data_IF_521472469764
#
_entry.id   IF_521472469764
#
_cell.length_a   1.000
_cell.length_b   1.000
_cell.length_c   1.000
_cell.angle_alpha   90.00
_cell.angle_beta   90.00
_cell.angle_gamma   90.00
#
_symmetry.space_group_name_H-M   'P 1'
#
loop_
_entity.id
_entity.type
_entity.pdbx_description
1 polymer ?
#
# COMPACT_ATOMS: atom_id res chain seq x y z
N UNK A 1 -18.25 -51.27 17.57
CA UNK A 1 -17.75 -50.91 16.37
C UNK A 1 -18.00 -49.56 16.10
N UNK A 2 -19.57 -49.16 16.20
CA UNK A 2 -20.57 -47.68 16.40
C UNK A 2 -18.82 -46.39 16.82
N UNK A 3 -18.76 -47.07 17.60
CA UNK A 3 -17.90 -46.23 18.67
C UNK A 3 -16.58 -45.41 17.83
N UNK A 4 -15.69 -46.83 17.65
CA UNK A 4 -14.55 -46.57 16.43
C UNK A 4 -14.58 -46.06 15.31
N UNK A 5 -16.18 -46.16 14.48
CA UNK A 5 -16.37 -45.67 13.13
C UNK A 5 -16.10 -43.84 13.69
N UNK A 6 -17.19 -43.76 14.47
CA UNK A 6 -16.95 -41.85 14.93
C UNK A 6 -16.05 -41.34 15.53
N UNK A 7 -14.67 -41.58 16.33
CA UNK A 7 -13.22 -41.26 16.04
C UNK A 7 -12.40 -41.05 14.78
N UNK A 8 -12.60 -42.81 14.28
CA UNK A 8 -12.27 -42.41 13.09
C UNK A 8 -12.36 -41.19 11.62
N UNK A 9 -13.81 -40.83 11.80
CA UNK A 9 -14.56 -40.11 10.83
C UNK A 9 -14.18 -38.45 11.56
N UNK A 10 -13.77 -38.68 12.73
CA UNK A 10 -13.49 -36.88 13.05
C UNK A 10 -11.69 -36.82 13.34
N UNK A 11 -10.57 -38.19 13.52
CA UNK A 11 -9.45 -37.75 12.75
C UNK A 11 -9.23 -37.55 11.50
N UNK A 12 -10.65 -38.15 10.48
CA UNK A 12 -10.39 -37.91 8.99
C UNK A 12 -10.84 -36.66 8.82
N UNK A 13 -11.09 -35.77 9.51
CA UNK A 13 -11.84 -34.13 9.47
C UNK A 13 -10.52 -33.81 9.82
N UNK A 14 -10.40 -33.86 10.65
CA UNK A 14 -8.85 -33.00 11.63
C UNK A 14 -7.69 -32.78 9.95
N UNK A 15 -7.21 -33.76 9.18
CA UNK A 15 -6.51 -34.30 7.92
C UNK A 15 -7.11 -33.33 7.65
N UNK A 16 -7.81 -32.64 6.92
CA UNK A 16 -8.31 -31.94 5.91
C UNK A 16 -8.34 -30.55 5.92
N UNK A 17 -8.21 -30.31 7.06
CA UNK A 17 -8.33 -28.61 7.89
C UNK A 17 -6.84 -28.31 7.51
N UNK A 18 -5.99 -28.13 6.39
CA UNK A 18 -4.81 -26.89 6.54
C UNK A 18 -4.50 -26.38 5.70
N UNK A 19 -5.59 -25.17 6.06
CA UNK A 19 -5.38 -23.84 5.74
C UNK A 19 -4.47 -23.20 6.00
N UNK A 20 -3.44 -23.23 4.77
CA UNK A 20 -2.11 -21.96 5.03
C UNK A 20 -2.46 -20.87 4.74
N UNK A 21 -2.36 -20.59 6.97
CA UNK A 21 -2.35 -19.36 6.89
C UNK A 21 -1.37 -18.08 6.50
N UNK A 22 -1.35 -17.74 5.10
CA UNK A 22 -0.41 -17.06 4.95
C UNK A 22 -0.64 -15.59 5.20
N UNK A 23 0.00 -15.12 6.13
CA UNK A 23 0.11 -13.84 6.63
C UNK A 23 1.05 -13.01 5.28
N UNK A 24 0.59 -12.25 4.76
CA UNK A 24 1.55 -11.47 3.98
C UNK A 24 2.53 -10.30 5.35
N UNK A 25 3.81 -9.74 5.06
CA UNK A 25 4.23 -8.43 5.67
C UNK A 25 4.02 -7.85 4.69
N UNK A 26 3.12 -6.52 4.37
CA UNK A 26 2.78 -5.59 3.66
C UNK A 26 3.57 -4.49 4.96
N UNK A 27 4.16 -3.32 4.45
CA UNK A 27 5.00 -2.11 4.55
C UNK A 27 4.09 -0.82 4.12
N UNK A 28 3.34 -0.99 3.29
CA UNK A 28 3.17 0.47 2.67
C UNK A 28 2.61 0.13 1.32
N UNK A 29 2.20 1.73 1.00
CA UNK A 29 1.45 1.43 -0.91
C UNK A 29 1.54 2.92 -1.34
N UNK A 30 2.11 2.90 -2.54
CA UNK A 30 2.23 4.27 -2.92
C UNK A 30 1.06 4.25 -4.35
N UNK A 31 -0.20 5.12 -4.53
CA UNK A 31 -0.94 4.95 -4.99
C UNK A 31 -0.94 6.62 -6.19
N UNK A 32 -0.09 6.58 -7.37
CA UNK A 32 -0.21 8.13 -7.98
C UNK A 32 -0.85 7.32 -9.64
N UNK A 33 -1.24 8.31 -10.12
CA UNK A 33 -1.52 8.35 -11.62
C UNK A 33 -0.84 9.70 -12.37
N UNK A 34 -0.81 9.34 -13.48
CA UNK A 34 -0.18 10.38 -14.46
C UNK A 34 -0.87 10.30 -15.87
N UNK A 35 -0.84 11.66 -16.11
CA UNK A 35 -1.66 12.36 -17.60
C UNK A 35 -0.69 11.84 -18.72
N UNK A 36 -1.56 10.82 -19.40
CA UNK A 36 -1.01 10.66 -20.80
C UNK A 36 -0.95 11.50 -22.18
N UNK A 37 -2.83 11.87 -22.03
CA UNK A 37 -2.99 12.47 -23.01
C UNK A 37 -4.44 12.83 -22.17
N UNK A 38 -4.85 13.70 -22.65
CA UNK A 38 -6.62 14.17 -22.61
C UNK A 38 -7.66 13.72 -22.19
N UNK A 39 -7.45 12.13 -22.36
CA UNK A 39 -8.55 11.05 -22.40
C UNK A 39 -7.74 9.82 -21.32
N UNK A 40 -7.04 9.71 -21.53
CA UNK A 40 -6.23 8.53 -20.78
C UNK A 40 -5.38 9.02 -19.28
N UNK A 41 -5.36 8.54 -18.43
CA UNK A 41 -4.90 8.13 -17.66
C UNK A 41 -3.61 7.08 -17.24
N UNK A 42 -2.71 6.71 -16.48
CA UNK A 42 -2.15 6.21 -16.19
C UNK A 42 -1.74 5.58 -14.36
N UNK A 43 -2.63 4.83 -14.21
CA UNK A 43 -2.79 4.62 -12.30
C UNK A 43 -1.64 3.42 -12.24
N UNK A 44 -0.39 4.07 -11.01
CA UNK A 44 0.80 3.35 -10.78
C UNK A 44 0.32 2.95 -9.18
N UNK A 45 0.44 1.38 -9.31
CA UNK A 45 0.78 1.15 -7.64
C UNK A 45 1.65 0.57 -7.73
N UNK A 46 2.38 0.63 -6.46
CA UNK A 46 3.73 0.36 -5.73
C UNK A 46 3.13 0.03 -4.43
N UNK A 47 3.60 -1.39 -4.07
CA UNK A 47 3.17 -2.10 -2.57
C UNK A 47 4.38 -2.37 -2.30
N UNK A 48 4.66 -2.25 -0.85
CA UNK A 48 6.20 -2.36 0.06
C UNK A 48 5.30 -4.00 0.85
N UNK A 49 6.73 -4.90 0.95
CA UNK A 49 6.79 -6.09 2.06
C UNK A 49 7.83 -5.95 2.22
N UNK A 50 7.90 -7.07 3.44
CA UNK A 50 8.57 -7.24 3.92
C UNK A 50 9.53 -9.16 3.34
N UNK A 51 10.66 -9.29 3.26
CA UNK A 51 11.18 -9.63 2.25
C UNK A 51 10.76 -11.59 3.09
N UNK A 52 10.35 -11.38 4.35
CA UNK A 52 10.11 -12.90 5.09
C UNK A 52 8.67 -13.12 5.16
N UNK A 53 7.93 -12.44 4.33
CA UNK A 53 6.39 -12.52 4.63
C UNK A 53 6.47 -13.65 3.59
N UNK A 54 4.41 -13.50 3.39
CA UNK A 54 3.57 -14.32 2.44
C UNK A 54 3.90 -13.38 1.17
N UNK A 55 3.82 -13.57 -0.43
CA UNK A 55 3.98 -12.92 -1.24
C UNK A 55 2.60 -12.60 -2.04
N UNK A 56 1.41 -12.76 -1.41
CA UNK A 56 -0.15 -12.30 -1.81
C UNK A 56 -0.22 -11.19 -1.70
N UNK A 57 0.05 -10.35 -2.50
CA UNK A 57 -0.22 -8.90 -2.75
C UNK A 57 -1.31 -8.28 -4.36
N UNK A 58 -2.35 -8.14 -3.95
CA UNK A 58 -3.15 -8.02 -5.71
C UNK A 58 -3.17 -6.53 -6.11
N UNK A 59 -3.16 -6.17 -7.26
CA UNK A 59 -3.17 -5.20 -8.00
C UNK A 59 -4.39 -4.74 -8.23
N UNK A 60 -5.92 -4.84 -7.32
CA UNK A 60 -6.88 -4.79 -7.62
C UNK A 60 -7.46 -3.51 -7.13
N UNK A 61 -7.40 -2.07 -8.09
CA UNK A 61 -8.06 -0.94 -7.62
C UNK A 61 -8.99 -0.75 -8.24
N UNK A 62 -9.87 0.33 -7.13
CA UNK A 62 -11.47 0.44 -7.16
C UNK A 62 -11.46 2.01 -7.53
N UNK A 63 -12.22 2.64 -8.58
CA UNK A 63 -12.70 4.04 -8.64
C UNK A 63 -14.12 4.48 -7.80
N UNK A 64 -13.82 4.84 -6.86
CA UNK A 64 -14.93 5.22 -5.94
C UNK A 64 -15.85 6.74 -6.57
N UNK A 65 -16.74 6.92 -7.40
CA UNK A 65 -17.41 8.16 -7.79
C UNK A 65 -17.50 8.79 -6.66
N UNK A 66 -17.30 10.40 -6.15
CA UNK A 66 -17.66 11.24 -5.81
C UNK A 66 -18.84 12.27 -6.24
N UNK A 67 -18.86 12.00 -7.85
CA UNK A 67 -20.36 12.72 -7.92
C UNK A 67 -21.22 11.71 -8.27
N UNK A 68 -22.26 12.20 -8.31
CA UNK A 68 -23.72 11.44 -8.51
C UNK A 68 -23.74 11.14 -10.17
N UNK A 69 -24.01 9.61 -10.61
CA UNK A 69 -24.03 9.46 -12.05
C UNK A 69 -22.98 8.90 -12.57
N UNK A 70 -21.69 8.90 -11.78
CA UNK A 70 -20.36 8.77 -12.70
C UNK A 70 -20.38 7.06 -12.48
N UNK A 71 -19.50 6.08 -13.38
CA UNK A 71 -19.03 4.55 -13.14
C UNK A 71 -17.90 4.87 -13.38
N UNK A 72 -17.73 3.83 -12.72
CA UNK A 72 -15.77 3.43 -12.71
C UNK A 72 -15.12 3.41 -14.38
N UNK A 73 -13.67 4.48 -14.86
CA UNK A 73 -13.61 4.86 -15.81
C UNK A 73 -13.42 2.98 -16.66
N UNK A 74 -13.28 3.16 -18.16
CA UNK A 74 -12.75 1.97 -19.00
C UNK A 74 -11.24 1.62 -18.63
N UNK A 75 -11.11 0.74 -18.29
CA UNK A 75 -10.08 -0.07 -18.60
C UNK A 75 -9.32 0.09 -19.93
N UNK A 76 -8.45 0.58 -20.34
CA UNK A 76 -7.17 0.17 -21.58
C UNK A 76 -7.36 -0.52 -22.45
N UNK A 77 -6.18 -1.44 -21.01
CA UNK A 77 -5.51 -2.34 -21.08
C UNK A 77 -5.85 -3.68 -20.08
N UNK A 78 -5.25 -4.60 -19.93
CA UNK A 78 -4.46 -5.21 -18.62
C UNK A 78 -3.75 -4.63 -17.84
N UNK A 79 -3.52 -4.90 -16.75
CA UNK A 79 -2.35 -4.37 -16.05
C UNK A 79 -0.81 -4.95 -16.56
N UNK A 80 -0.12 -4.18 -16.49
CA UNK A 80 1.42 -4.15 -16.74
C UNK A 80 2.00 -6.27 -16.02
N UNK A 81 2.33 -6.85 -16.19
CA UNK A 81 3.54 -7.67 -15.57
C UNK A 81 3.92 -6.78 -13.99
N UNK A 82 3.42 -7.85 -13.34
CA UNK A 82 4.44 -7.58 -11.58
C UNK A 82 5.91 -7.39 -12.26
N UNK A 83 6.57 -6.16 -11.77
CA UNK A 83 8.01 -5.86 -11.37
C UNK A 83 8.24 -5.96 -10.06
N UNK A 84 9.39 -6.33 -9.69
CA UNK A 84 9.83 -6.95 -8.51
C UNK A 84 11.09 -6.44 -8.35
N UNK A 85 11.38 -5.51 -7.28
CA UNK A 85 12.71 -4.92 -6.90
C UNK A 85 13.29 -4.81 -5.65
N UNK A 86 14.25 -5.30 -5.04
CA UNK A 86 14.70 -4.93 -3.75
C UNK A 86 14.58 -3.61 -3.53
N UNK A 87 13.86 -2.84 -2.16
CA UNK A 87 14.05 -1.22 -1.91
C UNK A 87 15.01 -1.18 -0.97
N UNK A 88 15.45 -1.95 -0.19
CA UNK A 88 16.16 -2.14 1.29
C UNK A 88 17.28 -0.94 0.86
N UNK A 89 17.40 -0.15 1.88
CA UNK A 89 18.52 1.13 1.74
C UNK A 89 19.57 1.06 2.89
N UNK A 90 20.59 -0.17 1.86
CA UNK A 90 21.78 -0.68 2.80
C UNK A 90 23.06 -0.29 2.29
N UNK A 91 23.90 -0.44 3.01
CA UNK A 91 25.22 0.24 2.90
C UNK A 91 25.82 -0.65 2.32
N UNK A 92 27.07 -0.59 1.11
CA UNK A 92 27.06 -1.52 0.27
C UNK A 92 28.03 -3.46 0.72
N UNK A 93 27.68 -4.16 0.70
CA UNK A 93 27.69 -5.75 1.40
C UNK A 93 26.39 -5.80 2.28
N UNK A 94 26.02 -5.47 2.47
CA UNK A 94 24.74 -5.92 3.37
C UNK A 94 24.29 -6.60 2.47
N UNK A 95 23.77 -8.21 3.55
CA UNK A 95 22.62 -8.87 2.73
C UNK A 95 21.76 -8.64 3.30
N UNK A 96 20.83 -9.44 2.77
CA UNK A 96 18.73 -9.06 3.85
C UNK A 96 18.35 -10.51 3.30
N UNK A 97 16.94 -11.10 4.08
CA UNK A 97 16.26 -11.96 3.07
C UNK A 97 15.61 -12.01 2.33
N UNK A 98 15.45 -10.49 1.30
CA UNK A 98 15.14 -11.40 -0.10
C UNK A 98 16.03 -11.70 -1.06
N UNK A 99 17.49 -11.95 -0.38
CA UNK A 99 18.80 -12.67 -1.33
C UNK A 99 19.05 -13.72 -0.92
N UNK A 100 19.14 -13.80 0.81
CA UNK A 100 19.45 -14.81 1.50
C UNK A 100 18.72 -14.87 3.13
N UNK A 101 17.71 -15.92 2.84
CA UNK A 101 16.99 -16.20 3.84
C UNK A 101 17.40 -16.19 5.15
N UNK A 102 18.84 -16.30 5.52
CA UNK A 102 19.51 -16.33 6.61
C UNK A 102 20.08 -14.88 7.03
N UNK A 103 20.00 -13.90 6.34
CA UNK A 103 20.56 -12.80 6.52
C UNK A 103 19.81 -12.13 7.76
N UNK A 104 20.38 -11.07 8.48
CA UNK A 104 20.16 -10.75 9.44
C UNK A 104 19.07 -9.36 9.13
N UNK A 105 19.13 -8.48 8.48
CA UNK A 105 18.46 -7.66 8.03
C UNK A 105 17.19 -8.33 7.11
N UNK A 106 15.87 -7.89 7.57
CA UNK A 106 14.87 -8.55 6.75
C UNK A 106 14.79 -8.20 5.30
N UNK A 107 14.65 -6.87 4.98
CA UNK A 107 14.97 -6.34 3.84
C UNK A 107 13.64 -6.03 3.12
N UNK A 108 13.24 -5.10 2.12
CA UNK A 108 11.85 -4.38 1.52
C UNK A 108 12.04 -5.12 0.29
N UNK A 109 10.93 -5.39 -0.50
CA UNK A 109 10.51 -5.48 -1.79
C UNK A 109 9.39 -4.76 -2.12
N UNK A 110 9.32 -4.05 -3.09
CA UNK A 110 8.55 -3.19 -3.91
C UNK A 110 8.01 -4.22 -5.12
N UNK A 111 7.03 -4.69 -4.92
CA UNK A 111 5.69 -5.37 -6.24
C UNK A 111 5.18 -3.47 -7.32
N UNK A 112 5.36 -3.07 -8.13
CA UNK A 112 5.18 -2.35 -9.31
C UNK A 112 3.84 -3.12 -9.92
N UNK A 113 2.75 -2.46 -10.27
CA UNK A 113 2.38 -2.43 -11.80
C UNK A 113 1.69 -1.40 -11.94
N UNK A 114 1.00 -0.98 -13.46
CA UNK A 114 0.82 0.14 -13.86
C UNK A 114 -0.70 -0.10 -14.78
N UNK A 115 -1.70 0.50 -14.65
CA UNK A 115 -3.04 0.13 -16.31
C UNK A 115 -3.29 1.59 -16.45
N UNK A 116 -3.67 1.71 -18.04
CA UNK A 116 -4.10 2.44 -18.80
C UNK A 116 -5.46 2.70 -18.35
N UNK A 117 -6.19 3.77 -18.34
CA UNK A 117 -7.86 3.96 -17.87
C UNK A 117 -8.16 5.01 -18.95
N UNK A 118 -9.26 5.26 -19.23
CA UNK A 118 -10.06 5.86 -20.66
C UNK A 118 -10.65 7.21 -19.47
N UNK A 119 -10.62 8.06 -19.05
CA UNK A 119 -11.30 9.22 -18.50
C UNK A 119 -12.27 9.46 -18.93
N UNK A 120 -11.93 10.00 -20.55
CA UNK A 120 -13.52 10.43 -21.39
C UNK A 120 -14.37 9.71 -21.30
N UNK A 121 -14.67 8.38 -20.87
CA UNK A 121 -16.05 7.38 -20.74
C UNK A 121 -16.95 8.62 -19.44
N UNK A 122 -15.96 9.25 -18.46
CA UNK A 122 -16.58 9.39 -17.88
C UNK A 122 -16.70 10.51 -17.12
N UNK A 123 -17.19 11.73 -18.21
CA UNK A 123 -16.58 12.82 -18.16
C UNK A 123 -17.51 14.09 -16.94
N UNK A 124 -16.37 14.93 -16.64
CA UNK A 124 -16.96 16.17 -15.31
C UNK A 124 -16.80 14.97 -14.09
N UNK A 125 -16.28 14.03 -14.03
CA UNK A 125 -17.04 12.81 -12.53
C UNK A 125 -15.10 13.14 -11.65
N UNK A 126 -15.21 13.41 -10.57
CA UNK A 126 -14.42 12.91 -9.48
C UNK A 126 -14.86 11.64 -8.83
N UNK A 127 -13.67 10.85 -8.74
CA UNK A 127 -13.02 9.60 -8.42
C UNK A 127 -12.24 9.82 -7.16
N UNK A 128 -12.06 8.86 -6.37
CA UNK A 128 -10.93 8.58 -5.32
C UNK A 128 -10.95 7.27 -5.88
N UNK A 129 -9.55 6.89 -6.14
CA UNK A 129 -9.04 5.63 -5.95
C UNK A 129 -8.77 5.18 -4.97
N UNK A 130 -9.61 3.92 -4.68
CA UNK A 130 -8.86 3.22 -3.62
C UNK A 130 -8.55 1.74 -3.91
N UNK A 131 -7.37 1.25 -2.89
CA UNK A 131 -6.90 -0.38 -2.90
C UNK A 131 -6.99 -0.89 -1.61
N UNK A 132 -6.82 -2.09 -1.43
CA UNK A 132 -6.46 -2.88 -0.62
C UNK A 132 -6.41 -3.89 -0.37
N UNK A 133 -5.40 -4.51 0.57
CA UNK A 133 -5.09 -6.01 0.80
C UNK A 133 -5.24 -6.75 2.18
N UNK A 134 -4.50 -8.04 2.12
CA UNK A 134 -4.15 -8.67 3.67
C UNK A 134 -2.36 -8.99 3.51
N UNK A 135 -1.70 -9.13 4.47
CA UNK A 135 -2.06 -8.78 5.89
C UNK A 135 -0.77 -7.69 5.77
N UNK A 136 -0.73 -6.83 7.25
CA UNK A 136 0.41 -5.89 7.90
C UNK A 136 1.25 -7.15 8.41
N UNK A 137 2.83 -6.51 8.48
CA UNK A 137 3.65 -7.22 9.63
C UNK A 137 2.90 -7.54 10.98
N UNK A 138 3.06 -8.63 11.46
CA UNK A 138 2.78 -8.49 12.65
C UNK A 138 2.99 -8.75 14.03
N UNK A 139 4.51 -7.92 13.65
CA UNK A 139 5.12 -7.05 14.50
C UNK A 139 4.92 -5.70 15.08
N UNK A 140 3.99 -4.89 14.22
CA UNK A 140 3.00 -3.64 14.33
C UNK A 140 2.44 -3.52 15.87
N UNK A 141 3.28 -2.79 16.61
CA UNK A 141 2.43 -2.80 17.90
C UNK A 141 1.77 -1.53 18.04
N UNK A 142 1.86 -0.73 17.05
CA UNK A 142 0.54 0.75 17.37
C UNK A 142 -0.80 0.34 16.80
N UNK A 143 -1.32 -1.19 17.09
CA UNK A 143 -2.64 -1.52 16.63
C UNK A 143 -2.98 -2.19 15.47
N UNK A 144 -2.32 -2.01 14.52
CA UNK A 144 -2.72 -2.49 12.97
C UNK A 144 -1.89 -3.89 12.73
N UNK A 145 -1.21 -4.64 13.47
CA UNK A 145 -0.66 -5.97 13.53
C UNK A 145 -1.62 -6.75 12.91
N UNK A 146 -0.96 -7.53 11.81
CA UNK A 146 -1.89 -8.77 10.99
C UNK A 146 -3.34 -8.42 10.34
N UNK A 147 -3.52 -6.86 10.45
CA UNK A 147 -4.45 -6.32 9.42
C UNK A 147 -4.45 -6.29 8.43
N UNK A 148 -5.66 -6.14 7.91
CA UNK A 148 -5.34 -5.70 6.40
C UNK A 148 -4.52 -4.41 6.00
N UNK A 149 -4.33 -3.87 5.21
CA UNK A 149 -3.47 -2.57 4.51
C UNK A 149 -4.57 -1.85 3.59
N UNK A 150 -5.15 -0.06 3.50
CA UNK A 150 -5.87 0.07 2.22
C UNK A 150 -5.41 1.66 2.45
N UNK A 151 -5.87 2.03 1.25
CA UNK A 151 -5.84 3.62 0.91
C UNK A 151 -6.84 4.29 -0.01
N UNK A 152 -6.97 5.23 0.36
CA UNK A 152 -8.41 5.62 -0.40
C UNK A 152 -8.01 7.32 -0.16
N UNK A 153 -7.56 8.01 -1.00
CA UNK A 153 -7.03 9.23 -0.86
C UNK A 153 -6.61 9.70 -2.40
N UNK A 154 -6.39 9.00 -3.15
CA UNK A 154 -5.81 9.68 -4.78
C UNK A 154 -6.97 9.95 -5.40
N UNK A 155 -7.22 11.05 -5.87
CA UNK A 155 -7.95 11.91 -6.39
C UNK A 155 -8.09 12.11 -7.87
N UNK A 156 -8.94 12.03 -8.68
CA UNK A 156 -9.07 12.03 -10.41
C UNK A 156 -10.29 12.84 -10.33
N UNK A 157 -10.10 14.20 -11.03
CA UNK A 157 -10.90 14.99 -11.39
C UNK A 157 -10.78 15.25 -13.34
N UNK A 158 -11.91 14.23 -13.57
CA UNK A 158 -11.90 14.20 -15.18
C UNK A 158 -12.13 15.80 -16.32
N UNK A 159 -12.89 16.27 -15.05
CA UNK A 159 -13.29 17.59 -15.43
C UNK A 159 -12.23 18.59 -16.12
N UNK A 160 -10.53 18.27 -15.61
CA UNK A 160 -9.56 19.17 -15.77
C UNK A 160 -9.09 19.01 -17.20
N UNK A 161 -8.81 20.52 -18.02
CA UNK A 161 -8.33 20.13 -19.33
C UNK A 161 -7.31 21.26 -19.22
N UNK A 162 -6.03 21.15 -19.76
CA UNK A 162 -5.38 19.62 -19.98
C UNK A 162 -5.39 18.55 -18.61
N UNK A 163 -5.64 17.62 -18.97
CA UNK A 163 -5.48 16.76 -17.92
C UNK A 163 -4.10 16.87 -16.86
N UNK A 164 -4.39 16.45 -15.28
CA UNK A 164 -3.79 16.61 -14.57
C UNK A 164 -3.37 15.02 -13.88
N UNK A 165 -1.77 15.11 -13.65
CA UNK A 165 -1.18 14.30 -12.89
C UNK A 165 -1.50 14.47 -11.39
N UNK A 166 -1.05 13.31 -10.61
CA UNK A 166 -1.06 13.44 -8.80
C UNK A 166 0.77 13.98 -8.46
N UNK A 167 0.39 14.02 -7.65
CA UNK A 167 2.31 14.23 -7.20
C UNK A 167 3.11 13.08 -7.11
N UNK A 168 4.07 12.56 -8.01
CA UNK A 168 4.85 11.76 -7.71
C UNK A 168 6.07 11.74 -6.83
N UNK A 169 6.46 10.80 -6.53
CA UNK A 169 7.49 10.03 -5.57
C UNK A 169 8.72 9.54 -6.13
N UNK A 170 10.01 10.09 -5.58
CA UNK A 170 11.19 9.71 -6.56
C UNK A 170 12.11 8.80 -5.48
N UNK A 171 11.55 8.69 -4.33
CA UNK A 171 11.95 7.53 -3.07
C UNK A 171 10.90 6.87 -2.90
N UNK A 172 11.58 5.69 -2.82
CA UNK A 172 10.51 4.75 -1.77
C UNK A 172 10.45 4.86 -0.52
N UNK A 173 8.94 4.64 0.06
CA UNK A 173 8.68 5.20 1.82
C UNK A 173 8.98 4.40 2.38
N UNK A 174 10.27 3.46 2.55
CA UNK A 174 10.87 2.70 2.99
C UNK A 174 11.83 3.14 3.97
N UNK A 175 11.90 3.38 5.44
CA UNK A 175 12.60 4.33 6.18
C UNK A 175 12.68 2.87 7.43
N UNK A 176 14.64 3.23 7.29
CA UNK A 176 15.64 2.30 8.50
C UNK A 176 15.79 3.21 9.75
N UNK A 177 15.29 3.00 10.57
CA UNK A 177 15.50 4.20 11.60
C UNK A 177 16.39 3.93 13.10
N UNK A 178 17.38 4.15 13.35
CA UNK A 178 17.51 3.86 14.24
C UNK A 178 16.86 4.25 15.45
N UNK A 179 16.73 4.15 16.98
CA UNK A 179 16.25 4.05 18.00
C UNK A 179 17.23 5.18 18.59
N UNK A 180 16.60 6.22 19.20
CA UNK A 180 17.03 7.18 19.83
C UNK A 180 18.07 8.08 18.82
N UNK A 181 18.09 7.81 17.36
CA UNK A 181 18.71 8.83 16.42
C UNK A 181 17.53 9.97 15.94
N UNK A 182 18.11 10.90 15.40
CA UNK A 182 16.94 11.84 14.20
C UNK A 182 17.49 11.28 13.31
N UNK A 183 16.04 11.38 12.40
CA UNK A 183 15.63 10.99 11.22
C UNK A 183 14.88 11.94 10.41
N UNK A 184 15.31 11.87 8.96
CA UNK A 184 14.51 13.28 8.07
C UNK A 184 14.26 12.30 6.93
N UNK A 185 12.63 11.87 7.19
CA UNK A 185 11.71 11.40 5.92
C UNK A 185 12.23 12.09 5.44
N UNK A 186 12.09 12.03 3.68
CA UNK A 186 11.65 12.55 2.67
C UNK A 186 11.30 12.26 1.46
N UNK A 187 10.14 11.82 0.84
CA UNK A 187 9.91 10.78 -0.48
C UNK A 187 10.06 11.27 -1.88
N UNK A 188 10.22 12.66 -1.82
CA UNK A 188 10.94 13.15 -3.04
C UNK A 188 9.76 13.54 -3.82
N UNK A 189 8.91 14.07 -3.15
CA UNK A 189 8.17 14.27 -3.91
C UNK A 189 7.63 15.65 -4.85
N UNK A 190 6.94 15.48 -6.44
CA UNK A 190 7.30 16.77 -6.95
C UNK A 190 6.28 17.37 -7.64
N UNK A 191 5.17 17.58 -8.61
CA UNK A 191 4.25 17.84 -8.69
C UNK A 191 4.75 17.74 -10.88
N UNK A 192 4.15 17.43 -11.68
CA UNK A 192 4.85 17.65 -13.06
C UNK A 192 4.08 18.54 -13.71
N UNK A 193 3.12 19.38 -12.93
CA UNK A 193 2.51 20.22 -13.58
C UNK A 193 2.77 21.41 -12.87
N UNK A 194 3.61 21.37 -11.85
CA UNK A 194 4.15 22.48 -10.75
C UNK A 194 3.29 22.93 -9.85
N UNK A 195 2.09 22.45 -9.67
CA UNK A 195 1.22 22.81 -8.79
C UNK A 195 2.05 22.72 -7.36
N UNK A 196 1.59 23.97 -6.30
CA UNK A 196 2.15 23.35 -5.12
C UNK A 196 1.96 22.41 -4.09
N UNK A 197 2.48 21.33 -3.69
CA UNK A 197 2.97 20.71 -2.36
C UNK A 197 1.96 21.15 -1.34
N UNK A 198 1.19 19.95 -0.37
CA UNK A 198 1.26 20.20 0.46
C UNK A 198 1.21 18.70 1.59
N UNK A 199 1.70 18.93 2.70
CA UNK A 199 1.84 17.48 3.29
C UNK A 199 1.23 17.68 4.56
N UNK A 200 0.63 16.62 5.20
CA UNK A 200 0.01 16.03 6.50
C UNK A 200 -0.04 14.74 6.82
N UNK A 201 0.28 14.13 8.23
CA UNK A 201 0.03 13.18 8.72
C UNK A 201 -1.86 12.18 8.41
N UNK A 202 -2.14 11.83 7.85
CA UNK A 202 -3.23 11.02 7.73
C UNK A 202 -3.37 9.72 8.85
N UNK A 203 -5.07 9.61 9.21
CA UNK A 203 -5.37 8.03 9.58
C UNK A 203 -4.55 7.33 8.22
N UNK A 204 -4.19 5.51 9.14
CA UNK A 204 -4.31 4.54 8.51
C UNK A 204 -5.14 3.81 8.31
N UNK A 205 -5.80 3.01 6.87
CA UNK A 205 -6.72 2.69 6.97
C UNK A 205 -6.45 1.17 6.22
N UNK A 206 -7.32 0.05 6.96
CA UNK A 206 -7.24 -1.20 6.76
C UNK A 206 -8.57 -1.57 5.63
N UNK A 207 -8.74 -2.61 4.46
CA UNK A 207 -9.33 -2.71 3.74
C UNK A 207 -10.16 -1.50 2.88
N UNK A 208 -9.24 -0.80 2.41
CA UNK A 208 -9.66 0.20 1.47
C UNK A 208 -9.83 1.56 2.42
N UNK A 209 -11.00 1.95 3.22
CA UNK A 209 -11.55 3.00 3.80
C UNK A 209 -11.69 3.11 4.97
N UNK A 210 -11.40 1.92 6.13
CA UNK A 210 -12.07 1.97 7.46
C UNK A 210 -11.03 2.02 7.98
N UNK A 211 -10.72 3.21 9.14
CA UNK A 211 -9.74 3.87 9.68
C UNK A 211 -8.90 2.35 10.94
N UNK A 212 -8.06 2.57 10.91
CA UNK A 212 -7.37 1.42 11.94
C UNK A 212 -7.68 2.14 13.49
N UNK A 213 -7.84 0.99 14.07
CA UNK A 213 -7.97 1.62 15.62
C UNK A 213 -6.36 1.49 16.03
N UNK A 214 -6.25 2.83 16.69
CA UNK A 214 -4.62 3.11 17.07
C UNK A 214 -4.87 2.11 18.51
N UNK A 215 -3.88 1.49 19.20
CA UNK A 215 -3.55 1.20 20.94
C UNK A 215 -2.63 2.54 21.43
N UNK A 216 -3.46 2.60 22.72
CA UNK A 216 -3.10 3.36 23.44
C UNK A 216 -1.52 4.12 23.74
N UNK A 217 -1.71 5.57 23.15
CA UNK A 217 -0.30 6.05 22.68
C UNK A 217 -0.19 6.81 21.37
N UNK A 218 -0.68 5.69 20.43
CA UNK A 218 -1.04 6.27 18.98
C UNK A 218 -1.69 7.08 18.50
N UNK A 219 -1.07 7.87 17.45
CA UNK A 219 -2.40 8.18 16.84
C UNK A 219 -2.11 8.74 15.86
N UNK A 220 -3.00 8.98 14.41
CA UNK A 220 -2.27 9.64 12.86
C UNK A 220 -1.49 10.34 13.01
N UNK A 221 -1.22 11.57 14.11
CA UNK A 221 -0.25 12.30 13.91
C UNK A 221 1.35 12.14 14.91
N UNK A 222 1.19 10.88 15.53
CA UNK A 222 1.76 10.36 16.02
C UNK A 222 1.94 8.92 16.56
N UNK A 223 2.39 8.53 14.82
CA UNK A 223 2.33 6.99 14.81
C UNK A 223 3.45 6.18 14.99
N UNK A 224 4.20 7.14 15.59
CA UNK A 224 5.80 6.14 16.73
C UNK A 224 5.47 5.90 18.16
N UNK A 225 4.22 6.63 18.77
CA UNK A 225 3.97 6.72 20.05
C UNK A 225 4.58 7.82 20.38
N UNK A 226 4.40 8.10 21.97
CA UNK A 226 4.45 8.89 23.18
C UNK A 226 6.04 9.21 23.27
N UNK A 227 7.03 8.11 23.05
CA UNK A 227 8.76 8.87 22.85
C UNK A 227 9.53 9.31 21.74
N UNK A 228 8.31 9.47 20.56
CA UNK A 228 9.20 10.08 19.75
C UNK A 228 8.46 11.37 19.46
N UNK A 229 8.92 12.25 18.72
CA UNK A 229 9.23 13.37 18.80
C UNK A 229 8.93 13.88 16.52
N UNK A 230 7.69 13.54 16.59
CA UNK A 230 7.09 13.62 14.90
C UNK A 230 6.54 14.91 14.95
N UNK A 231 7.28 15.78 14.15
CA UNK A 231 7.14 16.73 13.32
C UNK A 231 7.44 17.04 11.19
N UNK A 232 5.87 17.11 10.63
CA UNK A 232 5.93 17.26 9.45
C UNK A 232 6.16 19.00 9.36
N UNK A 233 7.03 19.05 8.03
CA UNK A 233 7.01 19.94 7.34
C UNK A 233 5.95 20.11 6.64
N UNK A 234 4.93 20.72 6.31
CA UNK A 234 3.99 20.93 5.55
C UNK A 234 3.72 21.69 4.05
N UNK A 235 5.09 21.96 4.19
CA UNK A 235 5.30 22.75 2.83
C UNK A 235 6.40 21.93 1.91
N UNK A 236 7.39 20.92 2.92
CA UNK A 236 8.32 20.30 2.00
C UNK A 236 8.95 19.17 2.66
#
# INVERSE_FOLDING_TARGET
MKRLSLIVILLLTLLFTHQKVEASHMMGVDLTYECINNCTIRVHLRAYRDCTGASSITNNITFNPQTPGCSAPNAVSNWSPQQTVEVTPLCPGAQTACTNPSAPINGTQEYYWFRDYNICSQPNCVFTISWGSCCRNASITSGAGSTGMGISATTVNTAITPCNSSPQFANPPVPYICAGQPYIFNQGATDPEGDSLAYSLGPCFTNGSIQVTYNAGYSPTQPLGASWNVTINANT
#
